data_IF_356091033810
#
_entry.id   IF_356091033810
#
_cell.length_a   1.000
_cell.length_b   1.000
_cell.length_c   1.000
_cell.angle_alpha   90.00
_cell.angle_beta   90.00
_cell.angle_gamma   90.00
#
_symmetry.space_group_name_H-M   'P 1'
#
loop_
_entity.id
_entity.type
_entity.pdbx_description
1 polymer ?
#
# COMPACT_ATOMS: atom_id res chain seq x y z
N UNK A 1 4.05 11.35 -29.95
CA UNK A 1 2.91 12.43 -29.10
C UNK A 1 1.82 12.04 -29.41
N UNK A 2 1.16 11.48 -28.16
CA UNK A 2 -0.32 11.29 -27.70
C UNK A 2 -0.74 12.26 -27.05
N UNK A 3 -2.08 12.95 -27.87
CA UNK A 3 -2.93 14.10 -27.59
C UNK A 3 -3.33 13.77 -25.84
N UNK A 4 -2.98 14.70 -25.78
CA UNK A 4 -3.83 14.46 -24.32
C UNK A 4 -5.09 14.26 -23.78
N UNK A 5 -5.84 13.60 -23.57
CA UNK A 5 -7.16 13.52 -23.46
C UNK A 5 -7.80 14.36 -22.51
N UNK A 6 -9.20 15.29 -22.82
CA UNK A 6 -9.57 16.42 -22.22
C UNK A 6 -10.06 15.51 -20.90
N UNK A 7 -10.15 16.35 -19.97
CA UNK A 7 -10.56 15.92 -18.54
C UNK A 7 -11.80 14.98 -18.24
N UNK A 8 -11.46 13.84 -18.78
CA UNK A 8 -12.68 13.23 -18.56
C UNK A 8 -12.34 12.63 -17.29
N UNK A 9 -13.96 12.76 -16.43
CA UNK A 9 -14.00 12.13 -15.17
C UNK A 9 -13.42 10.73 -15.22
N UNK A 10 -12.06 10.34 -14.18
CA UNK A 10 -12.02 9.36 -14.07
C UNK A 10 -13.00 8.57 -13.91
N UNK A 11 -12.77 6.84 -14.26
CA UNK A 11 -14.16 5.90 -13.96
C UNK A 11 -12.81 4.77 -13.68
N UNK A 12 -13.54 3.83 -13.02
CA UNK A 12 -13.18 2.26 -12.40
C UNK A 12 -12.79 1.77 -13.70
N UNK A 13 -12.76 1.64 -14.86
CA UNK A 13 -12.15 1.52 -16.09
C UNK A 13 -10.57 2.10 -16.35
N UNK A 14 -10.29 2.78 -15.91
CA UNK A 14 -8.84 4.04 -16.07
C UNK A 14 -7.71 3.27 -15.07
N UNK A 15 -6.55 3.73 -15.72
CA UNK A 15 -5.59 3.87 -15.99
C UNK A 15 -4.71 5.15 -15.51
N UNK A 16 -3.44 5.40 -14.63
CA UNK A 16 -3.08 6.98 -14.92
C UNK A 16 -1.85 6.37 -14.10
N UNK A 17 -0.77 7.79 -15.01
CA UNK A 17 0.41 7.44 -14.44
C UNK A 17 0.85 8.88 -13.40
N UNK A 18 0.71 8.74 -12.17
CA UNK A 18 0.91 9.43 -11.43
C UNK A 18 2.44 8.93 -9.93
N UNK A 19 3.08 10.07 -10.00
CA UNK A 19 4.11 10.22 -9.10
C UNK A 19 5.28 8.97 -9.54
N UNK A 20 6.60 8.79 -9.70
CA UNK A 20 7.13 7.98 -9.78
C UNK A 20 8.46 7.83 -9.09
N UNK A 21 8.67 6.00 -9.05
CA UNK A 21 9.24 5.37 -8.16
C UNK A 21 10.72 4.64 -8.64
N UNK A 22 11.70 4.20 -8.00
CA UNK A 22 12.56 2.93 -8.21
C UNK A 22 11.81 2.14 -8.80
N UNK A 23 12.07 1.06 -10.05
CA UNK A 23 11.16 0.48 -10.59
C UNK A 23 12.22 -1.05 -11.41
N UNK A 24 13.03 -0.27 -12.55
CA UNK A 24 13.85 -1.41 -13.48
C UNK A 24 15.11 -1.01 -12.83
N UNK A 25 16.06 -1.85 -13.71
CA UNK A 25 17.46 -1.92 -12.84
C UNK A 25 18.27 -2.75 -12.14
N UNK A 26 19.31 -2.47 -11.09
CA UNK A 26 20.27 -3.40 -10.76
C UNK A 26 20.87 -2.49 -9.67
N UNK A 27 21.03 -3.31 -7.98
CA UNK A 27 21.37 -2.45 -7.21
C UNK A 27 21.60 -1.43 -7.08
N UNK A 28 22.34 -0.61 -7.73
CA UNK A 28 22.70 0.93 -7.68
C UNK A 28 22.35 2.13 -8.51
N UNK A 29 21.85 1.42 -9.59
CA UNK A 29 21.00 2.16 -10.93
C UNK A 29 19.32 1.81 -11.25
N UNK A 30 18.58 1.73 -10.19
CA UNK A 30 17.27 1.49 -10.54
C UNK A 30 16.49 3.14 -10.88
N UNK A 31 16.40 2.88 -12.32
CA UNK A 31 15.28 4.20 -12.74
C UNK A 31 14.16 4.33 -12.11
N UNK A 32 14.29 5.78 -11.98
CA UNK A 32 12.71 6.06 -11.24
C UNK A 32 11.78 6.24 -12.45
N UNK A 33 10.90 5.86 -12.66
CA UNK A 33 9.92 5.39 -13.41
C UNK A 33 8.31 5.41 -13.21
N UNK A 34 8.01 6.75 -13.97
CA UNK A 34 6.14 6.69 -13.41
C UNK A 34 5.57 5.74 -13.17
N UNK A 35 4.96 5.73 -12.08
CA UNK A 35 4.03 4.71 -11.45
C UNK A 35 2.76 4.50 -11.71
N UNK A 36 2.01 2.71 -12.56
CA UNK A 36 0.90 2.78 -12.88
C UNK A 36 0.01 2.25 -11.99
N UNK A 37 -1.23 3.41 -11.99
CA UNK A 37 -2.28 2.67 -10.61
C UNK A 37 -3.23 2.65 -11.85
N UNK A 38 -4.18 1.67 -11.17
CA UNK A 38 -5.02 1.17 -11.56
C UNK A 38 -6.13 2.10 -10.73
N UNK A 39 -7.67 2.82 -11.12
CA UNK A 39 -8.77 2.96 -10.57
C UNK A 39 -9.85 1.83 -9.52
N UNK A 40 -9.55 1.98 -9.00
CA UNK A 40 -10.66 1.10 -8.14
C UNK A 40 -12.09 1.86 -7.88
N UNK A 41 -11.89 3.43 -7.32
CA UNK A 41 -13.14 3.72 -6.93
C UNK A 41 -13.22 5.39 -7.61
N UNK A 42 -14.40 5.88 -7.64
CA UNK A 42 -14.16 7.32 -8.06
C UNK A 42 -15.53 7.36 -7.02
N UNK A 43 -15.30 8.91 -5.75
CA UNK A 43 -16.24 8.84 -5.30
C UNK A 43 -17.17 10.36 -5.95
N UNK A 44 -18.18 10.50 -5.29
CA UNK A 44 -19.15 11.87 -5.67
C UNK A 44 -18.36 13.01 -5.10
N UNK A 45 -17.81 13.26 -4.61
CA UNK A 45 -17.09 14.55 -4.67
C UNK A 45 -15.50 14.46 -5.22
N UNK A 46 -15.50 13.60 -6.29
CA UNK A 46 -14.11 13.40 -7.41
C UNK A 46 -12.98 12.73 -7.06
N UNK A 47 -12.77 12.52 -5.78
CA UNK A 47 -11.87 12.02 -5.14
C UNK A 47 -11.83 10.46 -5.81
N UNK A 48 -10.63 9.96 -6.30
CA UNK A 48 -10.00 8.56 -6.77
C UNK A 48 -9.26 7.25 -5.78
N UNK A 49 -9.77 6.01 -5.17
CA UNK A 49 -8.98 5.31 -4.72
C UNK A 49 -8.47 4.72 -5.87
N UNK A 50 -6.95 4.55 -5.82
CA UNK A 50 -6.40 3.88 -6.29
C UNK A 50 -5.58 2.56 -6.33
N UNK A 51 -4.72 1.95 -6.48
CA UNK A 51 -4.38 0.94 -6.21
C UNK A 51 -2.92 0.73 -7.85
N UNK A 52 -1.54 0.47 -6.70
CA UNK A 52 -0.27 0.46 -7.95
C UNK A 52 -0.46 -0.76 -9.01
N UNK A 53 -0.45 -0.80 -9.98
CA UNK A 53 -0.27 -2.05 -10.85
C UNK A 53 0.47 -3.28 -10.34
N UNK A 54 2.04 -2.38 -10.31
CA UNK A 54 2.99 -3.50 -9.62
C UNK A 54 3.15 -3.32 -7.94
N UNK A 55 3.60 -4.39 -7.56
CA UNK A 55 4.75 -4.07 -6.00
C UNK A 55 5.97 -3.42 -6.16
N UNK A 56 5.80 -2.16 -5.41
CA UNK A 56 7.12 -1.29 -6.00
C UNK A 56 7.90 -1.23 -4.41
N UNK A 57 8.05 -1.53 -3.29
CA UNK A 57 8.63 -1.17 -2.48
C UNK A 57 8.64 -2.96 -1.63
N UNK A 58 9.34 -3.30 -0.86
CA UNK A 58 9.10 -3.84 0.40
C UNK A 58 10.22 -3.71 1.49
N UNK A 59 10.76 -4.78 2.26
CA UNK A 59 11.47 -4.91 3.60
C UNK A 59 11.56 -4.12 4.49
N UNK A 60 10.34 -3.76 4.79
CA UNK A 60 9.53 -2.90 5.94
C UNK A 60 8.65 -3.83 6.68
N UNK A 61 9.09 -4.58 7.81
CA UNK A 61 8.24 -4.89 8.82
C UNK A 61 7.10 -4.58 8.59
N UNK A 62 5.96 -5.87 9.40
CA UNK A 62 4.62 -5.07 9.39
C UNK A 62 4.55 -3.79 10.84
N UNK A 63 4.86 -4.38 11.63
CA UNK A 63 5.07 -3.86 13.45
C UNK A 63 6.40 -4.39 14.04
N UNK A 64 7.36 -3.64 14.75
CA UNK A 64 8.36 -3.33 15.19
C UNK A 64 8.66 -4.91 16.34
N UNK A 65 7.49 -5.34 16.79
CA UNK A 65 7.78 -6.49 17.36
C UNK A 65 6.37 -7.33 17.65
N UNK A 66 6.76 -8.45 17.09
CA UNK A 66 6.02 -9.67 16.52
C UNK A 66 5.72 -10.64 17.80
N UNK A 67 5.28 -10.22 18.90
CA UNK A 67 5.05 -10.51 20.23
C UNK A 67 3.65 -11.05 20.02
N UNK A 68 2.93 -12.57 19.29
CA UNK A 68 1.73 -12.51 19.52
C UNK A 68 1.01 -12.81 20.46
N UNK A 69 1.31 -12.36 22.03
CA UNK A 69 0.63 -11.79 23.13
C UNK A 69 -0.81 -10.82 22.76
N UNK A 70 0.08 -9.43 22.45
CA UNK A 70 -1.09 -8.91 22.29
C UNK A 70 -1.65 -8.11 21.24
N UNK A 71 -3.14 -7.90 20.96
CA UNK A 71 -3.93 -7.51 19.89
C UNK A 71 -3.08 -6.75 19.00
N UNK A 72 -2.67 -5.74 19.03
CA UNK A 72 -1.46 -4.50 18.51
C UNK A 72 -0.79 -4.92 17.96
N UNK A 73 0.15 -5.94 17.27
CA UNK A 73 1.04 -6.49 16.93
C UNK A 73 0.67 -6.23 15.73
N UNK A 74 -0.52 -6.58 15.23
CA UNK A 74 -0.86 -6.59 13.68
C UNK A 74 -2.06 -5.42 13.31
N UNK A 75 -2.42 -4.90 14.48
CA UNK A 75 -2.86 -2.92 14.07
C UNK A 75 -2.31 -1.76 13.09
N UNK A 76 -2.93 -2.17 12.00
CA UNK A 76 -2.57 -0.98 11.17
C UNK A 76 -1.75 0.31 11.36
N UNK A 77 -2.96 1.00 12.91
CA UNK A 77 -2.42 2.07 13.16
C UNK A 77 -0.79 2.19 13.72
N UNK A 78 -0.32 0.76 14.45
CA UNK A 78 1.03 0.38 14.66
C UNK A 78 1.90 -0.09 13.75
N UNK A 79 1.52 0.19 12.56
CA UNK A 79 2.12 -0.65 11.53
C UNK A 79 3.92 0.26 11.24
N UNK A 80 4.78 -0.12 10.92
CA UNK A 80 6.18 0.48 10.37
C UNK A 80 5.63 1.00 8.86
N UNK A 81 4.89 -0.21 8.09
CA UNK A 81 4.15 0.24 6.76
C UNK A 81 3.54 1.46 6.42
N UNK A 82 2.70 1.95 7.37
CA UNK A 82 1.91 2.67 7.17
C UNK A 82 2.29 4.11 7.63
N UNK A 83 3.72 4.08 8.81
CA UNK A 83 4.72 5.25 8.86
C UNK A 83 5.69 5.14 7.41
N UNK A 84 6.07 4.10 7.08
CA UNK A 84 6.92 4.35 5.63
C UNK A 84 6.48 4.52 4.50
N UNK A 85 5.02 4.28 4.63
CA UNK A 85 3.96 5.15 3.65
C UNK A 85 4.06 6.83 3.84
N UNK A 86 3.61 6.99 4.68
CA UNK A 86 2.74 8.31 5.06
C UNK A 86 4.22 9.40 5.59
N UNK A 87 4.93 8.92 5.78
CA UNK A 87 5.75 10.32 6.65
C UNK A 87 7.18 9.82 6.79
N UNK A 88 8.37 11.22 7.22
CA UNK A 88 9.65 10.70 7.48
C UNK A 88 9.56 11.18 9.00
N UNK A 89 8.43 11.69 9.90
CA UNK A 89 8.55 12.67 10.95
C UNK A 89 8.15 11.11 11.86
N UNK A 90 8.67 11.25 12.97
CA UNK A 90 8.45 10.71 14.41
C UNK A 90 7.38 11.25 15.15
N UNK A 91 5.98 9.95 15.05
CA UNK A 91 4.89 10.42 15.56
C UNK A 91 4.96 8.84 16.21
N UNK A 92 4.67 9.28 17.67
CA UNK A 92 4.22 8.23 18.52
C UNK A 92 2.95 7.64 17.90
N UNK A 93 3.14 6.04 18.74
CA UNK A 93 1.82 5.38 18.31
C UNK A 93 0.63 6.20 18.66
N UNK A 94 -0.55 6.14 17.55
CA UNK A 94 -1.79 6.51 17.90
C UNK A 94 -2.88 5.95 19.21
N UNK A 95 -2.23 4.94 19.66
CA UNK A 95 -2.59 4.04 20.79
C UNK A 95 -1.59 4.13 21.23
N UNK A 96 -0.39 5.21 21.44
CA UNK A 96 0.96 4.81 22.54
C UNK A 96 0.24 4.79 24.27
N UNK A 97 -0.43 5.60 24.23
CA UNK A 97 -1.18 5.37 25.90
C UNK A 97 -1.57 3.98 26.40
N UNK A 98 -2.30 3.03 25.20
CA UNK A 98 -2.92 1.83 24.63
C UNK A 98 -1.38 0.91 24.91
N UNK A 99 -0.95 0.81 24.32
CA UNK A 99 0.53 -0.39 23.11
C UNK A 99 1.42 0.02 24.28
N UNK A 100 2.06 1.32 24.45
CA UNK A 100 3.01 1.58 25.27
C UNK A 100 3.99 1.37 24.24
N UNK A 101 4.31 1.47 22.87
CA UNK A 101 4.88 1.10 21.72
C UNK A 101 5.10 2.47 21.06
N UNK A 102 6.69 2.37 20.46
CA UNK A 102 7.02 3.28 19.96
C UNK A 102 7.25 3.24 18.50
N UNK A 103 5.90 3.39 17.59
CA UNK A 103 6.34 2.79 16.30
C UNK A 103 6.98 3.73 15.75
N UNK A 104 7.94 3.68 14.64
CA UNK A 104 9.52 4.53 13.46
C UNK A 104 9.01 3.59 12.25
N UNK A 105 8.97 5.03 11.38
CA UNK A 105 9.16 4.41 10.10
C UNK A 105 11.29 3.95 9.53
N UNK A 106 11.86 2.62 9.58
CA UNK A 106 12.54 2.18 9.25
C UNK A 106 13.35 2.42 8.36
N UNK A 107 12.82 3.38 7.35
CA UNK A 107 13.49 4.02 6.38
C UNK A 107 14.25 4.91 6.29
N UNK A 108 15.25 5.96 6.01
CA UNK A 108 15.29 7.32 5.74
C UNK A 108 14.67 8.66 5.19
N UNK A 109 13.33 7.66 4.61
CA UNK A 109 12.30 8.27 3.76
C UNK A 109 11.42 7.77 3.74
N UNK A 110 10.55 8.41 2.96
CA UNK A 110 8.88 7.57 3.29
C UNK A 110 8.58 7.73 1.64
N UNK A 111 8.21 6.84 1.33
CA UNK A 111 7.31 6.21 -0.08
C UNK A 111 6.66 7.06 -0.46
N UNK A 112 5.60 8.18 0.29
CA UNK A 112 4.91 9.32 -0.01
C UNK A 112 5.62 10.43 -0.60
N UNK A 113 6.65 10.39 0.20
CA UNK A 113 7.78 12.04 -0.18
C UNK A 113 8.99 11.31 -1.15
N UNK A 114 9.11 9.96 -1.32
CA UNK A 114 9.97 9.96 -2.75
C UNK A 114 9.48 9.31 -3.94
N UNK A 115 8.35 9.16 -3.71
CA UNK A 115 7.02 9.38 -5.11
C UNK A 115 6.26 9.95 -5.52
N UNK A 116 6.08 10.92 -4.99
CA UNK A 116 5.47 12.50 -5.62
C UNK A 116 6.31 13.51 -5.18
N UNK A 117 6.43 13.99 -6.18
CA UNK A 117 7.23 15.41 -6.13
C UNK A 117 5.97 15.95 -5.42
N UNK A 118 6.25 17.77 -5.03
CA UNK A 118 5.33 18.76 -3.81
C UNK A 118 4.29 19.19 -4.50
N UNK A 119 3.89 19.64 -6.28
CA UNK A 119 2.97 19.73 -6.93
C UNK A 119 1.98 18.28 -6.89
N UNK A 120 2.63 17.17 -7.11
CA UNK A 120 1.50 15.41 -7.00
C UNK A 120 1.27 15.81 -5.53
N UNK A 121 2.06 15.56 -4.66
CA UNK A 121 1.66 15.23 -3.62
C UNK A 121 0.41 16.23 -3.14
N UNK A 122 0.60 17.58 -3.56
CA UNK A 122 -0.50 18.13 -3.08
C UNK A 122 -2.38 17.81 -3.45
N UNK A 123 -2.06 16.90 -4.57
CA UNK A 123 -3.54 16.15 -4.87
C UNK A 123 -3.91 14.68 -4.20
N UNK A 124 -2.69 14.58 -3.55
CA UNK A 124 -3.14 13.14 -2.32
C UNK A 124 -3.88 14.00 -1.49
N UNK A 125 -4.98 13.65 -0.67
CA UNK A 125 -5.89 13.56 0.34
C UNK A 125 -5.52 12.86 1.23
N UNK A 126 -5.93 13.54 2.31
CA UNK A 126 -5.99 12.29 3.61
C UNK A 126 -7.69 11.75 3.59
N UNK A 127 -7.66 10.13 3.57
CA UNK A 127 -9.24 9.34 3.82
C UNK A 127 -9.17 9.29 5.34
N UNK A 128 -10.42 9.08 5.76
CA UNK A 128 -10.23 8.22 7.14
C UNK A 128 -10.27 6.61 6.38
N UNK A 129 -9.94 5.92 6.96
CA UNK A 129 -8.90 4.54 6.58
C UNK A 129 -9.90 4.08 7.58
N UNK A 130 -10.80 3.15 7.31
CA UNK A 130 -11.41 2.63 8.47
C UNK A 130 -11.10 0.85 9.08
N UNK A 131 -10.34 0.50 10.07
CA UNK A 131 -9.57 -0.72 10.52
C UNK A 131 -10.23 -1.60 10.61
N UNK A 132 -11.42 -1.69 10.53
CA UNK A 132 -12.32 -2.72 11.04
C UNK A 132 -12.77 -3.95 10.44
N UNK A 133 -12.33 -4.15 8.90
CA UNK A 133 -11.54 -5.21 8.38
C UNK A 133 -11.05 -6.02 8.63
N UNK A 134 -11.29 -7.54 9.29
CA UNK A 134 -10.38 -8.76 9.80
C UNK A 134 -10.81 -10.01 9.85
N UNK A 135 -9.64 -10.79 9.34
CA UNK A 135 -9.50 -12.21 9.27
C UNK A 135 -9.69 -12.98 10.76
N UNK A 136 -10.30 -12.66 11.62
CA UNK A 136 -10.50 -13.20 12.99
C UNK A 136 -9.42 -12.67 13.93
N UNK A 137 -8.64 -11.34 13.20
CA UNK A 137 -8.09 -10.96 14.48
C UNK A 137 -9.16 -9.95 15.21
N UNK A 138 -8.16 -9.46 16.67
CA UNK A 138 -9.10 -7.82 16.56
C UNK A 138 -8.35 -6.79 15.76
N UNK A 139 -9.57 -5.87 15.68
CA UNK A 139 -9.03 -4.40 14.84
C UNK A 139 -8.68 -3.84 15.46
N UNK A 140 -7.54 -3.27 15.06
CA UNK A 140 -6.85 -1.81 15.55
C UNK A 140 -7.86 -0.02 15.43
N UNK A 141 -7.74 0.52 15.89
CA UNK A 141 -8.30 2.01 15.86
C UNK A 141 -8.70 2.41 14.69
N UNK A 142 -9.60 3.36 13.70
CA UNK A 142 -9.54 4.12 12.86
C UNK A 142 -8.08 4.97 12.59
N UNK A 143 -7.81 5.22 11.57
CA UNK A 143 -6.89 6.46 10.74
C UNK A 143 -7.31 7.49 9.95
N UNK A 144 -5.94 8.31 10.44
CA UNK A 144 -6.36 9.25 8.67
C UNK A 144 -4.61 9.09 8.52
N UNK A 145 -5.12 9.05 6.70
CA UNK A 145 -3.79 8.28 5.86
C UNK A 145 -4.19 8.77 4.58
N UNK A 146 -2.76 9.26 3.87
CA UNK A 146 -2.64 9.46 2.35
C UNK A 146 -2.38 8.30 1.60
N UNK A 147 -1.78 7.37 2.24
CA UNK A 147 -1.22 6.02 1.42
C UNK A 147 -1.57 5.08 2.13
N UNK A 148 -2.21 3.94 2.18
CA UNK A 148 -2.73 3.15 2.93
C UNK A 148 -2.45 1.51 1.85
N UNK A 149 -2.14 0.37 2.63
CA UNK A 149 -3.06 -0.74 2.32
C UNK A 149 -4.51 -1.20 1.84
N UNK A 150 -4.89 -1.75 0.89
CA UNK A 150 -6.23 -2.31 0.78
C UNK A 150 -6.52 -3.44 2.25
N UNK A 151 -7.94 -3.20 2.57
CA UNK A 151 -8.09 -3.76 3.59
C UNK A 151 -8.56 -5.39 3.32
N UNK A 152 -8.77 -6.35 3.61
CA UNK A 152 -9.43 -7.59 3.48
C UNK A 152 -11.02 -7.40 3.05
N UNK A 153 -11.73 -6.69 3.06
CA UNK A 153 -12.84 -6.36 2.06
C UNK A 153 -12.53 -5.83 0.59
N UNK A 154 -11.76 -4.61 0.72
CA UNK A 154 -11.30 -4.17 -0.23
C UNK A 154 -10.82 -5.28 -1.21
N UNK A 155 -9.58 -5.67 -0.64
CA UNK A 155 -9.27 -7.34 -1.66
C UNK A 155 -10.41 -8.46 -1.76
N UNK A 156 -11.57 -8.94 -1.55
CA UNK A 156 -12.76 -9.21 -1.70
C UNK A 156 -13.27 -8.42 -2.59
N UNK A 157 -13.49 -7.62 -2.97
CA UNK A 157 -14.43 -6.63 -3.76
C UNK A 157 -14.06 -6.57 -5.19
N UNK A 158 -15.48 -7.11 -5.80
CA UNK A 158 -15.45 -7.97 -6.64
C UNK A 158 -15.30 -6.60 -7.76
N UNK A 159 -16.11 -5.39 -7.79
CA UNK A 159 -16.16 -3.76 -8.33
C UNK A 159 -14.40 -3.86 -8.43
N UNK A 160 -13.53 -4.09 -7.63
CA UNK A 160 -12.33 -3.84 -7.82
C UNK A 160 -11.60 -4.48 -8.33
N UNK A 161 -12.02 -5.85 -8.96
CA UNK A 161 -11.77 -6.62 -10.05
C UNK A 161 -11.09 -7.74 -9.40
N UNK A 162 -11.43 -7.94 -7.72
CA UNK A 162 -11.04 -9.18 -6.87
C UNK A 162 -11.90 -10.13 -7.14
N UNK A 163 -11.44 -11.76 -6.58
CA UNK A 163 -12.23 -12.49 -6.58
C UNK A 163 -12.93 -12.28 -5.05
N UNK A 164 -13.96 -12.62 -4.78
CA UNK A 164 -14.78 -13.05 -3.10
C UNK A 164 -14.58 -13.68 -2.62
N UNK A 165 -13.22 -14.40 -2.35
CA UNK A 165 -12.69 -15.34 -1.49
C UNK A 165 -11.48 -15.28 -0.36
N UNK A 166 -11.23 -16.03 0.32
CA UNK A 166 -11.01 -16.07 1.96
C UNK A 166 -9.22 -16.24 1.53
N UNK A 167 -9.21 -17.24 0.33
CA UNK A 167 -7.82 -17.29 0.13
C UNK A 167 -7.23 -16.03 -0.58
N UNK A 168 -5.28 -16.17 -0.46
CA UNK A 168 -4.65 -15.64 -1.71
C UNK A 168 -4.89 -16.13 -3.18
N UNK A 169 -6.00 -15.83 -3.06
CA UNK A 169 -6.40 -15.82 -4.93
C UNK A 169 -5.06 -15.10 -6.00
N UNK A 170 -5.37 -15.56 -7.05
CA UNK A 170 -4.45 -15.34 -8.24
C UNK A 170 -5.23 -13.41 -8.43
N UNK A 171 -6.36 -13.14 -8.08
CA UNK A 171 -6.60 -11.68 -8.08
C UNK A 171 -5.83 -10.57 -7.51
N UNK A 172 -5.09 -11.20 -6.41
CA UNK A 172 -4.38 -10.31 -5.56
C UNK A 172 -2.90 -10.37 -5.67
N UNK A 173 -2.87 -11.54 -6.34
CA UNK A 173 -0.85 -11.54 -6.98
C UNK A 173 -0.98 -10.53 -8.28
N UNK A 174 0.33 -9.91 -7.84
CA UNK A 174 1.01 -8.59 -8.50
C UNK A 174 2.20 -8.92 -8.82
N UNK A 175 2.77 -8.47 -10.17
CA UNK A 175 4.34 -8.62 -10.58
C UNK A 175 4.70 -7.53 -9.76
N UNK A 176 5.91 -7.74 -9.33
CA UNK A 176 6.88 -7.13 -8.78
C UNK A 176 8.03 -6.21 -9.38
N UNK A 177 8.02 -5.16 -9.12
CA UNK A 177 9.10 -4.36 -10.02
C UNK A 177 10.52 -4.87 -9.69
N UNK A 178 11.63 -4.22 -10.44
CA UNK A 178 13.04 -4.88 -10.04
C UNK A 178 13.53 -4.05 -8.83
N UNK A 179 12.51 -3.20 -8.89
CA UNK A 179 13.61 -2.57 -7.06
C UNK A 179 13.08 -3.32 -6.03
N UNK A 180 11.52 -3.44 -6.29
CA UNK A 180 10.27 -4.68 -4.85
C UNK A 180 11.19 -5.71 -4.65
N UNK A 181 11.40 -6.37 -6.02
CA UNK A 181 12.35 -7.98 -5.55
C UNK A 181 13.41 -7.31 -5.01
N UNK A 182 14.28 -6.07 -5.40
CA UNK A 182 15.49 -6.02 -4.63
C UNK A 182 15.44 -5.67 -3.47
N UNK A 183 14.52 -4.88 -2.75
CA UNK A 183 13.62 -5.16 -1.34
C UNK A 183 13.31 -6.13 -0.56
N UNK A 184 13.86 -7.58 -1.38
CA UNK A 184 13.51 -8.87 -0.53
C UNK A 184 12.02 -8.94 0.20
N UNK A 185 10.92 -8.23 -0.94
CA UNK A 185 9.36 -8.74 -0.88
C UNK A 185 9.65 -10.48 -1.25
N UNK A 186 8.54 -11.26 -0.82
CA UNK A 186 8.54 -12.42 -0.82
C UNK A 186 7.83 -12.83 -2.26
N UNK A 187 8.10 -13.37 -3.32
CA UNK A 187 8.08 -13.77 -4.40
C UNK A 187 8.13 -15.21 -5.39
N UNK A 188 7.52 -15.42 -5.81
CA UNK A 188 7.61 -16.41 -6.94
C UNK A 188 7.56 -16.30 -8.30
N UNK A 189 9.03 -16.61 -8.89
CA UNK A 189 8.94 -16.60 -10.45
C UNK A 189 8.10 -17.29 -11.86
N UNK A 190 7.65 -16.53 -12.53
CA UNK A 190 6.83 -16.94 -13.20
C UNK A 190 7.79 -16.65 -15.02
N UNK A 191 8.02 -17.35 -15.60
CA UNK A 191 8.88 -16.83 -16.76
C UNK A 191 9.77 -16.09 -16.29
N UNK A 192 10.01 -14.84 -16.73
CA UNK A 192 11.00 -13.56 -16.26
C UNK A 192 10.61 -12.62 -15.85
N UNK A 193 9.72 -12.99 -14.90
CA UNK A 193 9.16 -12.18 -14.17
C UNK A 193 8.84 -12.77 -12.89
N UNK A 194 8.71 -11.83 -11.67
CA UNK A 194 8.46 -12.16 -10.06
C UNK A 194 7.35 -11.58 -9.51
N UNK A 195 6.48 -12.47 -9.22
CA UNK A 195 5.19 -12.19 -8.15
C UNK A 195 4.86 -12.37 -6.95
N UNK A 196 4.20 -11.40 -6.39
CA UNK A 196 3.98 -11.59 -5.21
C UNK A 196 2.47 -10.97 -4.64
N UNK A 197 2.08 -11.04 -3.63
CA UNK A 197 0.64 -10.57 -3.10
C UNK A 197 1.12 -9.19 -1.87
N UNK A 198 0.11 -8.48 -2.15
CA UNK A 198 0.22 -7.20 -1.48
C UNK A 198 -0.65 -7.46 -0.41
N UNK A 199 0.56 -7.06 0.64
CA UNK A 199 0.50 -7.31 2.44
C UNK A 199 -1.28 -6.37 2.41
N UNK A 200 -1.95 -6.51 3.28
CA UNK A 200 -3.34 -6.24 3.69
C UNK A 200 -3.14 -5.24 5.13
N UNK A 201 -3.67 -4.29 5.43
CA UNK A 201 -4.10 -3.51 6.53
C UNK A 201 -4.66 -4.01 7.70
N UNK A 202 -5.44 -5.18 6.97
CA UNK A 202 -6.34 -5.96 7.84
C UNK A 202 -5.51 -7.30 8.54
N UNK A 203 -6.00 -6.99 10.48
CA UNK A 203 -5.09 -8.20 10.53
C UNK A 203 -5.58 -9.66 10.57
N UNK A 204 -4.82 -10.93 11.19
CA UNK A 204 -5.15 -12.13 10.87
C UNK A 204 -4.15 -12.89 10.05
N UNK A 205 -4.19 -14.02 10.26
CA UNK A 205 -3.37 -15.13 9.42
C UNK A 205 -3.42 -14.99 8.13
N UNK A 206 -2.73 -15.27 6.80
CA UNK A 206 -2.73 -15.47 5.58
C UNK A 206 -3.05 -14.23 5.14
N UNK A 207 -3.22 -12.89 5.55
CA UNK A 207 -3.24 -11.88 5.15
C UNK A 207 -2.26 -10.75 4.55
N UNK A 208 -1.63 -12.23 3.53
CA UNK A 208 -0.12 -11.97 2.28
C UNK A 208 -1.47 -11.33 0.90
#
# INVERSE_FOLDING_TARGET
>A
MGAARNAAALTSADVVYYGAYPQSGTSDDFKVEPVLWRVLEVSGDKTALMLSEKILDGGVSFNPDYSDTDPYYSWWSESQIRKFLNGKEYVESVSADVTKITVRNPKPYSFYGKAFSAGEGGGIIKADVDNSSTRGATPGPKTTDKIFLLSYADAKNTAYGFANDDNSSSSRKAELTGYGASQGVMSNTEGNKKYGYWWLRSPGGGVY
#
